data_IF_030920360193
#
_entry.id   IF_030920360193
#
_cell.length_a   1.000
_cell.length_b   1.000
_cell.length_c   1.000
_cell.angle_alpha   90.00
_cell.angle_beta   90.00
_cell.angle_gamma   90.00
#
_symmetry.space_group_name_H-M   'P 1'
#
loop_
_entity.id
_entity.type
_entity.pdbx_description
1 polymer ?
#
# COMPACT_ATOMS: atom_id res chain seq x y z
N UNK A 1 -27.39 1.52 -13.25
CA UNK A 1 -26.47 1.71 -11.95
C UNK A 1 -25.47 0.45 -12.34
N UNK A 2 -24.23 0.68 -13.41
CA UNK A 2 -23.19 0.07 -13.95
C UNK A 2 -22.49 1.11 -13.57
N UNK A 3 -21.98 2.23 -13.52
CA UNK A 3 -21.31 3.15 -13.09
C UNK A 3 -20.32 2.77 -11.92
N UNK A 4 -21.08 2.50 -10.73
CA UNK A 4 -20.45 2.03 -9.82
C UNK A 4 -19.57 0.94 -9.78
N UNK A 5 -19.74 -0.01 -10.86
CA UNK A 5 -18.86 -1.45 -10.81
C UNK A 5 -17.60 -1.15 -11.55
N UNK A 6 -17.79 -0.41 -12.87
CA UNK A 6 -16.28 0.05 -13.60
C UNK A 6 -15.54 0.88 -13.29
N UNK A 7 -16.00 1.83 -12.04
CA UNK A 7 -14.95 2.72 -11.24
C UNK A 7 -15.04 1.91 -10.30
N UNK A 8 -14.69 1.17 -9.66
CA UNK A 8 -14.79 0.12 -8.73
C UNK A 8 -13.44 -1.09 -8.43
N UNK A 9 -13.88 -1.74 -10.15
CA UNK A 9 -12.76 -2.17 -10.75
C UNK A 9 -11.93 -1.53 -11.67
N UNK A 10 -11.77 -0.19 -11.84
CA UNK A 10 -10.47 0.34 -12.30
C UNK A 10 -10.18 1.18 -10.81
N UNK A 11 -10.74 1.31 -9.83
CA UNK A 11 -9.57 1.67 -8.67
C UNK A 11 -9.08 0.28 -8.30
N UNK A 12 -9.64 -1.03 -7.98
CA UNK A 12 -8.69 -1.99 -7.87
C UNK A 12 -7.73 -2.08 -8.82
N UNK A 13 -7.81 -2.08 -10.06
CA UNK A 13 -6.41 -2.41 -11.06
C UNK A 13 -5.54 -0.84 -10.40
N UNK A 14 -5.82 0.19 -10.25
CA UNK A 14 -4.97 1.63 -9.94
C UNK A 14 -4.14 1.07 -8.77
N UNK A 15 -4.97 0.67 -7.66
CA UNK A 15 -4.74 0.22 -6.46
C UNK A 15 -3.54 -1.50 -6.57
N UNK A 16 -3.97 -1.98 -6.95
CA UNK A 16 -2.70 -3.14 -7.65
C UNK A 16 -1.59 -2.52 -8.61
N UNK A 17 -1.73 -1.91 -9.45
CA UNK A 17 -0.66 -1.27 -10.09
C UNK A 17 0.43 -0.65 -8.96
N UNK A 18 -0.27 0.13 -7.99
CA UNK A 18 0.75 0.99 -7.12
C UNK A 18 1.28 0.11 -6.07
N UNK A 19 0.65 -1.40 -5.52
CA UNK A 19 0.88 -2.08 -4.53
C UNK A 19 2.16 -2.77 -5.43
N UNK A 20 2.22 -3.12 -6.63
CA UNK A 20 2.95 -3.38 -7.32
C UNK A 20 4.21 -3.25 -7.10
N UNK A 21 4.05 -1.48 -7.69
CA UNK A 21 5.47 -0.73 -7.68
C UNK A 21 6.03 -0.63 -6.74
N UNK A 22 5.20 -0.44 -5.55
CA UNK A 22 5.98 -0.26 -4.03
C UNK A 22 7.01 -1.87 -4.10
N UNK A 23 5.96 -3.08 -4.40
CA UNK A 23 6.93 -4.17 -4.25
C UNK A 23 8.53 -4.25 -4.95
N UNK A 24 8.24 -3.52 -6.06
CA UNK A 24 9.63 -3.76 -7.14
C UNK A 24 10.49 -2.82 -6.23
N UNK A 25 10.40 -1.99 -4.87
CA UNK A 25 11.25 -1.50 -4.64
C UNK A 25 11.59 -2.84 -2.98
N UNK A 26 10.85 -3.46 -3.06
CA UNK A 26 11.54 -4.68 -1.70
C UNK A 26 11.74 -5.68 -2.09
N UNK A 27 11.80 -6.06 -3.56
CA UNK A 27 12.29 -7.41 -4.28
C UNK A 27 14.06 -7.28 -4.40
N UNK A 28 14.55 -6.09 -4.71
CA UNK A 28 15.67 -5.96 -4.53
C UNK A 28 17.15 -5.95 -3.19
N UNK A 29 15.82 -6.42 -2.17
CA UNK A 29 16.62 -6.20 -0.99
C UNK A 29 16.61 -7.49 0.09
N UNK A 30 17.71 -7.86 0.51
CA UNK A 30 18.17 -9.43 0.60
C UNK A 30 17.69 -9.47 2.19
N UNK A 31 16.74 -10.52 2.26
CA UNK A 31 16.48 -11.36 3.55
C UNK A 31 14.50 -10.63 4.17
N UNK A 32 14.19 -9.81 2.52
CA UNK A 32 12.72 -9.82 2.86
C UNK A 32 11.84 -10.73 1.90
N UNK A 33 11.03 -11.33 2.99
CA UNK A 33 9.93 -11.86 2.22
C UNK A 33 8.74 -11.65 1.33
N UNK A 34 8.53 -11.96 0.45
CA UNK A 34 7.19 -11.03 -0.15
C UNK A 34 6.45 -12.09 -0.55
N UNK A 35 6.70 -13.45 -0.30
CA UNK A 35 5.62 -14.66 -0.77
C UNK A 35 4.38 -14.33 -0.12
N UNK A 36 3.85 -14.02 1.27
CA UNK A 36 2.76 -13.21 1.82
C UNK A 36 1.93 -12.45 1.00
N UNK A 37 2.76 -11.79 0.92
CA UNK A 37 2.49 -10.15 -0.33
C UNK A 37 2.48 -10.82 -1.53
N UNK A 38 2.90 -11.62 -2.24
CA UNK A 38 2.29 -11.76 -3.70
C UNK A 38 0.91 -12.71 -3.78
N UNK A 39 0.72 -13.89 -2.45
CA UNK A 39 -0.12 -14.26 -2.51
C UNK A 39 -1.46 -13.56 -1.95
N UNK A 40 -1.91 -12.29 -1.31
CA UNK A 40 -2.93 -11.62 -1.26
C UNK A 40 -3.22 -10.60 -2.47
N UNK A 41 -2.06 -10.41 -3.52
CA UNK A 41 -2.37 -9.41 -4.64
C UNK A 41 -3.15 -10.83 -5.39
N UNK A 42 -2.33 -11.99 -5.52
CA UNK A 42 -3.13 -12.46 -6.33
C UNK A 42 -4.59 -13.28 -6.01
N UNK A 43 -4.63 -13.01 -4.87
CA UNK A 43 -5.97 -13.02 -4.50
C UNK A 43 -7.20 -12.00 -4.61
N UNK A 44 -6.05 -10.59 -4.84
CA UNK A 44 -7.21 -9.53 -4.93
C UNK A 44 -7.48 -9.04 -3.21
N UNK A 45 -6.61 -9.40 -2.34
CA UNK A 45 -6.93 -8.83 -1.00
C UNK A 45 -5.53 -7.38 -0.88
N UNK A 46 -6.31 -6.23 -1.69
CA UNK A 46 -5.39 -5.34 -1.88
C UNK A 46 -4.98 -4.64 -0.08
N UNK A 47 -6.18 -5.16 0.47
CA UNK A 47 -5.72 -4.08 2.28
C UNK A 47 -4.60 -5.27 2.82
N UNK A 48 -4.97 -6.10 2.89
CA UNK A 48 -3.85 -7.01 3.48
C UNK A 48 -2.47 -6.91 2.98
N UNK A 49 -2.23 -7.15 1.49
CA UNK A 49 -1.39 -7.01 0.76
C UNK A 49 -0.69 -5.59 1.06
N UNK A 50 -1.33 -4.66 1.35
CA UNK A 50 -1.14 -3.13 1.79
C UNK A 50 -0.38 -2.99 3.09
N UNK A 51 -1.41 -4.02 4.11
CA UNK A 51 -0.82 -3.81 5.60
C UNK A 51 0.77 -5.09 5.95
N UNK A 52 0.57 -5.89 4.87
CA UNK A 52 2.00 -6.73 4.41
C UNK A 52 3.29 -6.09 4.49
N UNK A 53 2.53 -4.75 3.16
CA UNK A 53 4.12 -4.37 2.76
C UNK A 53 4.25 -2.89 4.07
N UNK A 54 3.70 -2.18 4.24
CA UNK A 54 3.83 -1.54 5.63
C UNK A 54 4.62 -2.21 6.40
N UNK A 55 3.81 -3.34 7.10
CA UNK A 55 4.72 -4.17 8.50
C UNK A 55 5.83 -4.53 8.24
N UNK A 56 6.22 -5.35 6.82
CA UNK A 56 7.43 -5.13 6.35
C UNK A 56 8.81 -4.29 5.81
N UNK A 57 8.25 -2.87 5.46
CA UNK A 57 8.53 -1.77 5.42
C UNK A 57 9.17 -0.65 6.82
N UNK A 58 8.36 -1.20 7.75
CA UNK A 58 8.45 -0.09 9.11
C UNK A 58 9.22 -0.10 9.93
N UNK A 59 10.82 -1.10 9.52
CA UNK A 59 11.97 -0.81 10.16
C UNK A 59 13.05 -0.55 8.88
N UNK A 60 12.13 -0.43 7.24
CA UNK A 60 13.08 -0.16 6.65
C UNK A 60 13.38 1.34 6.25
N UNK A 61 14.60 1.73 5.42
CA UNK A 61 14.88 2.84 5.09
C UNK A 61 14.66 3.04 3.57
N UNK A 62 13.49 2.87 3.21
CA UNK A 62 12.84 2.89 1.95
C UNK A 62 12.71 4.54 1.43
N UNK A 63 13.11 4.56 0.21
CA UNK A 63 12.69 5.76 -1.05
C UNK A 63 11.83 6.59 -0.63
N UNK A 64 11.35 7.78 -0.92
CA UNK A 64 9.92 8.39 -1.13
C UNK A 64 9.32 7.94 -2.46
N UNK A 65 9.68 7.32 -3.30
CA UNK A 65 8.72 6.77 -4.41
C UNK A 65 8.38 5.57 -3.57
N UNK A 66 8.64 4.64 -2.96
CA UNK A 66 8.19 3.52 -2.35
C UNK A 66 7.04 3.78 -1.31
N UNK A 67 6.85 5.12 -0.61
CA UNK A 67 5.60 5.85 0.53
C UNK A 67 4.64 6.26 -0.36
N UNK A 68 5.62 7.33 -1.63
CA UNK A 68 4.31 7.27 -2.50
C UNK A 68 3.42 6.70 -3.24
N UNK A 69 3.68 5.33 -3.70
CA UNK A 69 3.23 4.38 -4.68
C UNK A 69 2.04 3.60 -3.26
N UNK A 70 2.52 3.79 -2.27
CA UNK A 70 1.85 2.99 -0.83
C UNK A 70 0.51 4.67 -0.56
N UNK A 71 1.02 5.28 -0.48
CA UNK A 71 -0.03 6.64 -0.46
C UNK A 71 -1.31 6.58 -1.36
N UNK A 72 -0.95 6.44 -2.61
CA UNK A 72 -1.85 6.42 -4.15
C UNK A 72 -2.27 5.06 -3.26
N UNK A 73 -1.97 3.81 -3.26
CA UNK A 73 -2.86 2.69 -3.23
C UNK A 73 -3.77 2.55 -1.79
N UNK A 74 -3.65 3.87 -0.89
CA UNK A 74 -4.67 3.75 1.11
C UNK A 74 -5.25 4.51 0.10
N UNK A 75 -5.43 5.56 -0.44
CA UNK A 75 -5.98 6.66 -1.39
C UNK A 75 -7.40 6.13 -2.30
N UNK A 76 -6.61 5.10 -2.74
CA UNK A 76 -7.69 4.60 -4.23
C UNK A 76 -8.48 3.86 -3.03
N UNK A 77 -8.04 2.71 -2.02
CA UNK A 77 -8.66 2.22 -0.84
C UNK A 77 -9.73 3.11 -0.11
N UNK A 78 -9.00 4.46 -0.10
CA UNK A 78 -9.69 4.88 1.04
C UNK A 78 -9.88 4.73 2.31
N UNK A 79 -8.21 4.55 2.81
CA UNK A 79 -7.89 4.33 4.41
C UNK A 79 -8.24 5.25 5.11
N UNK A 80 -7.74 6.21 4.45
CA UNK A 80 -7.75 7.35 5.96
C UNK A 80 -9.07 8.05 6.07
N UNK A 81 -10.32 7.26 5.83
CA UNK A 81 -11.66 7.73 6.55
C UNK A 81 -11.28 7.91 8.19
N UNK A 82 -11.81 8.80 9.07
CA UNK A 82 -11.97 9.08 10.07
C UNK A 82 -13.06 8.09 10.57
N UNK A 83 -13.95 7.17 9.93
CA UNK A 83 -14.24 5.83 10.68
C UNK A 83 -14.01 5.24 11.61
N UNK A 84 -14.51 4.84 12.75
CA UNK A 84 -13.73 4.22 14.02
C UNK A 84 -13.27 3.23 14.00
N UNK A 85 -14.37 2.66 12.77
CA UNK A 85 -13.94 1.16 12.15
C UNK A 85 -13.12 0.70 11.06
N UNK A 86 -12.76 1.96 10.48
CA UNK A 86 -11.82 1.42 9.15
C UNK A 86 -10.73 0.49 9.63
N UNK A 87 -10.65 -0.34 8.71
CA UNK A 87 -9.67 -1.58 8.43
C UNK A 87 -8.32 -0.67 7.82
N UNK A 88 -7.24 -1.36 8.17
CA UNK A 88 -6.30 -1.27 7.80
C UNK A 88 -5.20 0.65 8.52
N UNK A 89 -6.27 0.87 9.44
CA UNK A 89 -5.54 2.14 9.81
C UNK A 89 -4.81 2.59 10.52
N UNK A 90 -4.38 1.30 11.34
CA UNK A 90 -2.74 1.15 11.52
C UNK A 90 -1.60 1.60 11.00
N UNK A 91 -2.03 0.72 9.20
CA UNK A 91 -0.79 0.54 8.64
C UNK A 91 -1.00 2.10 7.71
N UNK A 92 -1.78 2.52 7.60
CA UNK A 92 -2.41 4.03 7.03
C UNK A 92 -1.49 4.70 7.56
N UNK A 93 -1.90 4.93 8.69
CA UNK A 93 -1.28 6.15 9.99
C UNK A 93 0.17 5.97 9.53
N UNK A 94 0.80 4.51 9.57
CA UNK A 94 2.56 4.33 9.67
C UNK A 94 3.00 5.12 8.02
N UNK A 95 2.18 4.38 7.23
CA UNK A 95 2.46 4.93 6.01
C UNK A 95 2.44 6.77 5.94
N UNK A 96 1.70 7.28 6.42
CA UNK A 96 1.79 8.80 6.10
C UNK A 96 3.06 9.39 7.40
N UNK A 97 3.15 8.54 8.35
CA UNK A 97 4.28 8.99 8.78
C UNK A 97 5.86 8.56 8.56
N UNK A 98 6.15 7.58 7.62
CA UNK A 98 7.30 7.18 6.65
C UNK A 98 7.01 8.42 5.22
N UNK A 99 6.22 8.26 4.82
CA UNK A 99 6.01 9.52 3.82
C UNK A 99 6.71 10.55 4.18
N UNK A 100 6.09 11.63 5.06
CA UNK A 100 6.74 12.54 5.99
C UNK A 100 8.08 12.12 6.16
N UNK A 101 8.28 11.78 6.93
CA UNK A 101 9.57 11.34 7.43
C UNK A 101 10.77 11.17 6.02
N UNK A 102 10.11 10.40 5.26
CA UNK A 102 10.83 10.07 3.53
C UNK A 102 11.26 11.91 2.70
N UNK A 103 9.87 12.47 3.09
CA UNK A 103 9.77 13.67 2.12
C UNK A 103 10.50 14.79 2.84
N UNK A 104 11.18 14.81 4.26
CA UNK A 104 11.78 15.78 4.98
C UNK A 104 13.48 15.29 4.26
N UNK A 105 14.08 14.32 3.85
CA UNK A 105 15.27 13.67 3.42
C UNK A 105 15.83 13.65 2.27
N UNK A 106 14.83 14.21 1.52
CA UNK A 106 14.73 14.51 -0.30
C UNK A 106 14.79 16.41 -0.21
#
# INVERSE_FOLDING_TARGET
>A
MTYDREELQASWKRTRAHLDAARAHLMHRPGIDLSTTREFLEHNELGLAFDCMVHLADDLDLPLSFWQHMDRAAREMRLYSDAPNTPHRKASASCLRHLAAASERE
#
